data_IF_138824125176
#
_entry.id   IF_138824125176
#
_cell.length_a   1.000
_cell.length_b   1.000
_cell.length_c   1.000
_cell.angle_alpha   90.00
_cell.angle_beta   90.00
_cell.angle_gamma   90.00
#
_symmetry.space_group_name_H-M   'P 1'
#
loop_
_entity.id
_entity.type
_entity.pdbx_description
1 polymer ?
#
# COMPACT_ATOMS: atom_id res chain seq x y z
N UNK A 1 16.74 -20.51 0.89
CA UNK A 1 15.58 -20.08 0.70
C UNK A 1 14.77 -19.99 0.93
N UNK A 2 13.65 -18.91 1.69
CA UNK A 2 12.82 -18.93 2.64
C UNK A 2 11.12 -19.71 2.27
N UNK A 3 10.40 -20.16 2.66
CA UNK A 3 8.71 -20.69 2.30
C UNK A 3 8.74 -19.07 2.13
N UNK A 4 7.79 -19.45 0.70
CA UNK A 4 6.73 -18.12 0.62
C UNK A 4 5.82 -18.59 0.89
N UNK A 5 4.85 -17.50 1.93
CA UNK A 5 3.62 -17.71 2.62
C UNK A 5 2.54 -16.72 1.35
N UNK A 6 1.50 -17.15 1.13
CA UNK A 6 1.23 -16.20 0.38
C UNK A 6 0.49 -15.47 1.33
N UNK A 7 0.62 -14.26 1.38
CA UNK A 7 -0.18 -13.02 2.24
C UNK A 7 -1.51 -12.33 1.86
N UNK A 8 -2.13 -11.69 2.35
CA UNK A 8 -3.52 -11.18 2.20
C UNK A 8 -4.35 -11.36 1.44
N UNK A 9 -4.83 -13.29 1.19
CA UNK A 9 -5.82 -13.73 0.76
C UNK A 9 -6.72 -14.26 1.77
N UNK A 10 -7.95 -14.42 1.42
CA UNK A 10 -8.92 -14.65 2.55
C UNK A 10 -8.67 -16.48 2.74
N UNK A 11 -8.37 -17.07 1.99
CA UNK A 11 -8.09 -18.23 2.42
C UNK A 11 -6.86 -18.63 1.18
N UNK A 12 -5.68 -18.83 2.66
CA UNK A 12 -4.11 -19.18 0.77
C UNK A 12 -3.85 -20.10 1.76
N UNK A 13 -3.30 -21.22 1.65
CA UNK A 13 -2.54 -22.38 2.35
C UNK A 13 -0.79 -22.01 2.25
N UNK A 14 -0.28 -22.71 3.37
CA UNK A 14 1.61 -23.01 2.89
C UNK A 14 1.91 -23.91 2.12
N UNK A 15 2.56 -22.99 1.23
CA UNK A 15 3.36 -23.92 0.06
C UNK A 15 4.40 -24.92 0.92
N UNK A 16 4.24 -25.91 1.35
CA UNK A 16 4.72 -27.08 2.22
C UNK A 16 5.64 -28.06 1.23
N UNK A 17 5.02 -27.67 -0.18
CA UNK A 17 5.51 -28.48 -1.20
C UNK A 17 5.56 -27.95 -2.69
N UNK A 18 6.61 -27.33 -3.01
CA UNK A 18 6.81 -26.47 -4.18
C UNK A 18 6.85 -27.58 -6.13
N UNK A 19 7.01 -28.89 -5.89
CA UNK A 19 6.58 -30.04 -6.83
C UNK A 19 5.02 -30.40 -6.92
N UNK A 20 4.31 -29.75 -5.47
CA UNK A 20 2.95 -30.48 -6.10
C UNK A 20 1.63 -28.93 -6.13
N UNK A 21 2.51 -28.25 -6.05
CA UNK A 21 1.15 -26.93 -6.31
C UNK A 21 0.32 -26.93 -5.39
N UNK A 22 -0.13 -27.82 -3.82
CA UNK A 22 -0.62 -27.58 -3.58
C UNK A 22 -0.92 -26.53 -1.91
N UNK A 23 -1.80 -26.19 -1.79
CA UNK A 23 -2.02 -24.74 -0.67
C UNK A 23 -3.19 -25.54 0.74
N UNK A 24 -2.17 -25.78 1.77
CA UNK A 24 -3.03 -25.44 3.30
C UNK A 24 -4.13 -24.54 3.30
N UNK A 25 -4.78 -24.55 3.60
CA UNK A 25 -5.61 -23.10 4.12
C UNK A 25 -5.45 -22.31 5.55
N UNK A 26 -5.35 -21.85 5.84
CA UNK A 26 -4.75 -20.69 6.59
C UNK A 26 -5.87 -20.01 7.10
N UNK A 27 -6.91 -19.61 8.47
CA UNK A 27 -7.69 -18.44 8.01
C UNK A 27 -6.92 -17.45 8.74
N UNK A 28 -7.53 -16.77 7.65
CA UNK A 28 -7.53 -14.93 7.53
C UNK A 28 -8.32 -14.56 8.41
N UNK A 29 -7.60 -13.30 9.12
CA UNK A 29 -8.98 -12.25 10.08
C UNK A 29 -10.08 -11.45 9.12
N UNK A 30 -9.19 -11.29 7.48
CA UNK A 30 -10.56 -11.24 6.36
C UNK A 30 -11.11 -12.15 6.04
N UNK A 31 -11.46 -13.19 6.36
CA UNK A 31 -12.25 -14.39 5.99
C UNK A 31 -13.08 -14.24 5.50
N UNK A 32 -13.70 -13.40 5.83
CA UNK A 32 -15.34 -12.79 5.56
C UNK A 32 -15.40 -11.65 4.39
N UNK A 33 -13.93 -11.36 3.76
CA UNK A 33 -14.12 -10.64 2.72
C UNK A 33 -14.36 -11.19 1.27
N UNK A 34 -13.97 -10.51 0.18
CA UNK A 34 -13.76 -11.11 -0.41
C UNK A 34 -12.05 -11.22 -1.03
N UNK A 35 -11.47 -11.70 -1.67
CA UNK A 35 -10.12 -11.98 -2.23
C UNK A 35 -9.62 -10.56 -2.81
N UNK A 36 -8.52 -10.02 -2.81
CA UNK A 36 -7.92 -9.19 -3.34
C UNK A 36 -7.65 -8.93 -4.43
N UNK A 37 -7.98 -7.88 -5.37
CA UNK A 37 -7.70 -7.37 -6.25
C UNK A 37 -5.98 -7.87 -7.11
N UNK A 38 -5.70 -6.84 -6.38
CA UNK A 38 -3.54 -7.10 -5.86
C UNK A 38 -3.41 -7.88 -4.51
N UNK A 39 -1.88 -8.36 -4.64
CA UNK A 39 -1.31 -8.58 -3.32
C UNK A 39 -0.23 -9.13 -3.72
N UNK A 40 0.75 -8.20 -3.19
CA UNK A 40 2.59 -8.23 -3.18
C UNK A 40 2.83 -8.82 -2.22
N UNK A 41 3.74 -9.66 -1.89
CA UNK A 41 4.52 -9.90 -0.58
C UNK A 41 5.71 -9.01 -0.56
N UNK A 42 6.53 -8.79 -1.56
CA UNK A 42 7.90 -7.92 -1.68
C UNK A 42 9.11 -8.32 -1.28
N UNK A 43 8.67 -9.40 -0.17
CA UNK A 43 9.79 -10.35 0.25
C UNK A 43 9.99 -11.68 -0.79
N UNK A 44 8.82 -12.30 -1.51
CA UNK A 44 9.25 -12.56 -3.31
C UNK A 44 8.40 -12.12 -3.66
N UNK A 45 8.75 -10.88 -4.55
CA UNK A 45 8.08 -9.68 -5.31
C UNK A 45 7.43 -10.44 -6.65
N UNK A 46 6.48 -11.06 -6.08
CA UNK A 46 5.44 -12.32 -7.23
C UNK A 46 4.33 -11.69 -6.68
N UNK A 47 3.43 -11.23 -7.54
CA UNK A 47 1.82 -11.20 -7.49
C UNK A 47 1.30 -12.18 -6.43
N UNK A 48 0.94 -12.64 -5.27
CA UNK A 48 0.29 -13.50 -4.62
C UNK A 48 -1.22 -13.45 -4.58
N UNK A 49 -1.77 -12.78 -5.73
CA UNK A 49 -3.26 -12.21 -5.97
C UNK A 49 -3.57 -13.46 -6.95
N UNK A 50 -2.49 -14.10 -8.02
CA UNK A 50 -2.67 -14.83 -9.31
C UNK A 50 -3.54 -14.28 -9.84
N UNK A 51 -3.38 -13.21 -10.18
CA UNK A 51 -4.80 -12.64 -11.07
C UNK A 51 -3.20 -11.78 -12.59
N UNK A 52 -1.83 -12.18 -12.15
CA UNK A 52 -0.68 -11.91 -13.04
C UNK A 52 0.28 -10.64 -13.15
N UNK A 53 -0.49 -9.53 -11.75
CA UNK A 53 0.40 -8.65 -11.73
C UNK A 53 1.69 -8.73 -11.42
N UNK A 54 2.76 -8.25 -11.86
CA UNK A 54 4.29 -7.86 -11.59
C UNK A 54 4.69 -6.81 -11.03
N UNK A 55 5.71 -7.03 -10.38
CA UNK A 55 6.69 -6.46 -9.89
C UNK A 55 8.04 -5.95 -10.20
N UNK A 56 7.95 -4.56 -11.42
CA UNK A 56 9.85 -4.48 -12.04
C UNK A 56 10.42 -3.19 -10.87
N UNK A 57 11.15 -4.32 -10.77
CA UNK A 57 12.08 -4.09 -9.53
C UNK A 57 13.14 -3.54 -10.30
N UNK A 58 13.49 -1.93 -9.78
CA UNK A 58 14.45 -1.14 -10.30
C UNK A 58 16.30 -1.74 -9.36
N UNK A 59 16.43 -0.30 -8.81
CA UNK A 59 17.65 -0.45 -7.96
C UNK A 59 17.65 -1.08 -6.44
N UNK A 60 15.82 -1.29 -6.23
CA UNK A 60 15.74 -1.47 -4.77
C UNK A 60 16.50 -3.50 -4.31
N UNK A 61 16.85 -3.28 -3.14
CA UNK A 61 17.19 -4.58 -2.64
C UNK A 61 16.21 -5.80 -1.61
N UNK A 62 16.35 -6.61 -2.40
CA UNK A 62 15.39 -7.69 -1.39
C UNK A 62 15.95 -8.13 -0.21
N UNK A 63 14.77 -7.92 0.79
CA UNK A 63 15.42 -8.06 2.48
C UNK A 63 14.41 -9.27 3.01
N UNK A 64 14.86 -9.66 3.94
CA UNK A 64 13.69 -10.96 4.60
C UNK A 64 12.18 -10.34 5.02
N UNK A 65 12.05 -8.94 5.31
CA UNK A 65 10.84 -7.87 4.82
C UNK A 65 10.51 -7.19 4.53
N UNK A 66 11.00 -7.11 3.23
CA UNK A 66 10.68 -6.75 1.98
C UNK A 66 10.94 -6.25 0.67
N UNK A 67 11.04 -5.34 0.22
CA UNK A 67 11.58 -4.37 -0.56
C UNK A 67 12.87 -3.17 0.12
N UNK A 68 13.93 -3.07 0.21
CA UNK A 68 14.59 -1.37 0.41
C UNK A 68 15.17 -0.68 -0.29
N UNK A 69 14.45 0.42 -0.67
CA UNK A 69 14.68 1.39 -1.75
C UNK A 69 15.81 2.37 -0.85
N UNK A 70 17.09 3.13 -1.51
CA UNK A 70 17.78 3.66 -1.41
C UNK A 70 17.63 5.00 -1.73
N UNK A 71 16.08 5.48 -1.87
CA UNK A 71 16.08 6.87 -1.79
C UNK A 71 16.82 7.26 -3.29
N UNK A 72 17.19 6.57 -4.46
CA UNK A 72 17.32 7.04 -5.83
C UNK A 72 16.21 6.41 -7.21
N UNK A 73 15.54 5.41 -6.62
CA UNK A 73 14.61 4.96 -7.50
C UNK A 73 13.62 4.18 -7.04
N UNK A 74 12.56 4.29 -7.44
CA UNK A 74 11.32 3.24 -6.94
C UNK A 74 10.67 2.02 -7.86
N UNK A 75 9.78 1.32 -7.80
CA UNK A 75 9.80 -0.02 -8.11
C UNK A 75 8.16 0.51 -9.12
N UNK A 76 8.09 -0.13 -10.38
CA UNK A 76 6.90 0.15 -10.61
C UNK A 76 5.61 -1.04 -11.14
N UNK A 77 4.60 -1.31 -10.66
CA UNK A 77 4.38 -2.83 -10.53
C UNK A 77 3.17 -2.52 -12.19
N UNK A 78 3.02 -3.65 -12.83
CA UNK A 78 1.40 -3.44 -13.91
C UNK A 78 0.54 -3.57 -13.43
N UNK A 79 -0.01 -3.49 -11.83
CA UNK A 79 -1.36 -2.99 -11.10
C UNK A 79 -2.46 -2.23 -11.44
N UNK A 80 -3.31 -2.16 -12.49
CA UNK A 80 -4.36 -1.35 -12.61
C UNK A 80 -5.32 -1.82 -13.02
N UNK A 81 -6.91 -1.00 -12.68
CA UNK A 81 -8.03 -1.17 -13.16
C UNK A 81 -8.82 -0.01 -13.21
N UNK A 82 -8.80 0.15 -14.73
CA UNK A 82 -9.61 1.07 -14.88
C UNK A 82 -11.12 0.61 -14.75
N UNK A 83 -11.64 2.11 -14.34
CA UNK A 83 -13.33 2.08 -13.86
C UNK A 83 -13.01 1.93 -12.54
N UNK A 84 -12.51 1.26 -11.91
CA UNK A 84 -12.45 1.02 -10.06
C UNK A 84 -12.80 2.92 -9.84
N UNK A 85 -13.88 2.89 -8.70
CA UNK A 85 -14.15 3.91 -7.86
C UNK A 85 -13.90 4.11 -6.97
N UNK A 86 -13.71 3.26 -6.09
CA UNK A 86 -12.85 2.81 -5.10
C UNK A 86 -12.47 1.74 -4.68
N UNK A 87 -11.30 2.34 -3.62
CA UNK A 87 -10.50 0.57 -3.45
C UNK A 87 -10.11 0.78 -1.36
N UNK A 88 -9.82 -0.41 -0.90
CA UNK A 88 -9.43 -0.42 0.44
C UNK A 88 -8.07 -0.72 0.09
N UNK A 89 -7.23 0.04 0.26
CA UNK A 89 -5.38 -0.95 0.45
C UNK A 89 -4.77 -1.46 1.92
N UNK A 90 -3.81 -2.06 1.90
CA UNK A 90 -2.99 -2.34 3.23
C UNK A 90 -1.67 -2.33 2.91
N UNK A 91 -0.38 -1.63 3.17
CA UNK A 91 0.58 -1.70 2.84
C UNK A 91 1.60 -1.59 4.46
N UNK A 92 2.85 -2.23 4.66
CA UNK A 92 3.61 -1.94 5.56
C UNK A 92 4.62 -1.26 5.34
N UNK A 93 5.66 -0.16 5.82
CA UNK A 93 6.50 0.57 5.83
C UNK A 93 6.99 1.18 6.39
N UNK A 94 8.27 1.75 6.25
CA UNK A 94 9.08 2.23 7.65
C UNK A 94 10.40 3.24 6.32
N UNK A 95 10.28 4.19 7.11
CA UNK A 95 11.06 5.29 6.71
C UNK A 95 12.33 5.70 7.22
N UNK A 96 13.57 5.36 6.80
CA UNK A 96 15.14 5.18 7.36
C UNK A 96 15.34 7.11 7.40
N UNK A 97 14.42 7.70 6.35
CA UNK A 97 15.01 9.36 6.71
C UNK A 97 13.58 10.10 6.58
N UNK A 98 13.74 11.09 7.39
CA UNK A 98 12.49 11.72 8.00
C UNK A 98 12.81 13.25 7.92
N UNK A 99 14.14 13.71 6.96
CA UNK A 99 14.16 14.82 6.82
C UNK A 99 13.96 15.60 5.39
N UNK A 100 13.43 14.65 4.27
CA UNK A 100 13.17 14.92 3.21
C UNK A 100 11.56 14.66 3.36
N UNK A 101 11.03 14.82 1.68
CA UNK A 101 9.65 14.73 1.06
C UNK A 101 9.94 13.59 0.32
N UNK A 102 8.93 12.43 0.46
CA UNK A 102 9.05 11.20 0.39
C UNK A 102 7.90 10.45 -0.57
N UNK A 103 7.72 10.06 -1.54
CA UNK A 103 6.73 9.23 -1.88
C UNK A 103 7.03 7.53 -1.10
N UNK A 104 5.96 6.99 -0.50
CA UNK A 104 5.34 5.97 -0.16
C UNK A 104 5.27 4.49 -0.98
N UNK A 105 3.53 5.65 -1.57
CA UNK A 105 2.82 4.90 -2.47
C UNK A 105 2.54 5.95 -3.55
N UNK A 106 2.45 5.44 -4.96
CA UNK A 106 1.57 6.65 -6.15
C UNK A 106 1.36 5.96 -7.19
N UNK A 107 -0.41 5.92 -7.02
CA UNK A 107 -0.72 5.56 -8.28
C UNK A 107 -1.63 6.41 -9.07
N UNK A 108 -1.32 8.41 -8.90
CA UNK A 108 -1.74 9.13 -9.38
C UNK A 108 -1.42 8.92 -10.92
N UNK A 109 -2.45 9.49 -11.78
CA UNK A 109 -2.43 10.55 -12.78
C UNK A 109 -2.79 11.93 -12.40
N UNK A 110 -1.84 13.31 -12.70
CA UNK A 110 -2.33 14.55 -12.53
C UNK A 110 -2.05 15.39 -13.96
N UNK A 111 -2.63 14.93 -14.78
CA UNK A 111 -2.46 15.17 -16.61
C UNK A 111 -4.57 15.97 -16.20
N UNK A 112 -4.96 17.48 -17.10
CA UNK A 112 -5.49 17.52 -16.67
C UNK A 112 -6.84 17.46 -17.82
N UNK A 113 -7.89 16.64 -17.13
CA UNK A 113 -8.51 16.27 -18.17
C UNK A 113 -8.97 14.59 -17.78
N UNK A 114 -7.45 13.92 -17.53
CA UNK A 114 -7.57 12.36 -17.12
C UNK A 114 -7.15 12.46 -15.87
N UNK A 115 -6.55 13.11 -14.84
CA UNK A 115 -6.48 13.15 -13.53
C UNK A 115 -7.48 12.15 -12.52
N UNK A 116 -6.52 11.06 -11.78
CA UNK A 116 -7.44 10.28 -10.90
C UNK A 116 -6.13 9.93 -9.90
N UNK A 117 -6.67 9.15 -9.20
CA UNK A 117 -5.79 7.88 -8.22
C UNK A 117 -5.49 8.59 -6.37
N UNK A 118 -4.46 8.28 -5.97
CA UNK A 118 -4.20 8.03 -4.84
C UNK A 118 -2.64 7.84 -4.33
N UNK A 119 -2.19 8.67 -3.25
CA UNK A 119 -0.67 8.73 -3.15
C UNK A 119 -0.81 8.52 -1.10
N UNK A 120 0.82 7.88 -0.75
CA UNK A 120 0.99 8.42 0.28
C UNK A 120 1.93 9.04 0.19
N UNK A 121 2.43 9.90 1.07
CA UNK A 121 3.55 10.67 1.20
C UNK A 121 3.97 10.73 2.52
N UNK A 122 5.58 11.27 2.91
CA UNK A 122 6.00 11.45 3.80
C UNK A 122 6.06 13.35 3.36
N UNK A 123 5.83 13.71 4.58
CA UNK A 123 6.32 15.39 4.31
C UNK A 123 7.18 15.90 5.54
N UNK A 124 8.11 16.20 5.25
CA UNK A 124 9.38 16.20 6.67
C UNK A 124 9.04 17.71 7.51
N UNK A 125 8.35 18.80 6.72
CA UNK A 125 7.64 19.76 7.20
C UNK A 125 6.14 19.48 7.62
N UNK A 126 6.46 19.01 9.14
CA UNK A 126 5.25 19.05 10.01
C UNK A 126 5.17 17.45 10.50
N UNK A 127 6.48 16.57 9.76
CA UNK A 127 6.97 15.76 10.39
C UNK A 127 6.16 14.36 9.91
N UNK A 128 5.07 14.46 9.13
CA UNK A 128 3.59 13.70 8.83
C UNK A 128 3.75 13.17 7.51
N UNK A 129 2.73 11.96 7.58
CA UNK A 129 2.06 11.67 6.49
C UNK A 129 1.01 12.00 5.89
N UNK A 130 0.76 12.24 4.95
CA UNK A 130 0.10 12.68 3.80
C UNK A 130 -0.83 11.59 3.07
N UNK A 131 -2.01 11.71 3.17
CA UNK A 131 -2.79 11.08 1.89
C UNK A 131 -3.08 11.75 1.12
N UNK A 132 -2.64 11.75 -0.39
CA UNK A 132 -3.11 12.56 -1.36
C UNK A 132 -3.99 12.34 -2.43
N UNK A 133 -4.98 12.41 -3.16
CA UNK A 133 -5.93 12.45 -3.97
C UNK A 133 -5.90 13.03 -5.30
N UNK A 134 -6.27 12.90 -6.40
CA UNK A 134 -5.84 13.31 -7.80
C UNK A 134 -7.47 13.39 -8.56
N UNK A 135 -7.69 14.51 -9.02
CA UNK A 135 -8.83 14.59 -9.49
C UNK A 135 -8.56 14.80 -11.22
N UNK A 136 -10.00 14.66 -11.64
CA UNK A 136 -9.87 14.36 -13.58
C UNK A 136 -9.65 16.21 -13.71
N UNK A 137 -9.73 17.03 -13.11
CA UNK A 137 -8.93 18.64 -13.84
C UNK A 137 -7.54 18.10 -13.31
N UNK A 138 -6.96 17.67 -12.53
CA UNK A 138 -5.63 17.71 -12.35
C UNK A 138 -5.03 18.48 -11.00
N UNK A 139 -5.85 18.67 -10.52
CA UNK A 139 -5.91 18.92 -9.34
C UNK A 139 -5.75 17.91 -8.32
N UNK A 140 -5.05 18.14 -6.80
CA UNK A 140 -4.49 17.60 -6.14
C UNK A 140 -4.83 17.62 -4.29
N UNK A 141 -5.63 16.70 -3.98
CA UNK A 141 -5.97 17.04 -2.43
C UNK A 141 -4.53 16.51 -1.55
N UNK A 142 -4.44 17.52 -0.36
CA UNK A 142 -3.67 16.75 0.25
C UNK A 142 -3.93 17.03 1.91
N UNK A 143 -4.32 15.08 2.91
CA UNK A 143 -5.23 15.26 3.91
C UNK A 143 -3.87 14.91 5.00
N UNK A 144 -4.07 15.37 6.05
CA UNK A 144 -3.24 15.09 6.78
C UNK A 144 -3.80 15.49 7.77
N UNK A 145 -3.02 14.54 9.53
CA UNK A 145 -3.18 14.62 10.77
C UNK A 145 -2.30 15.39 11.73
N UNK A 146 -2.90 16.45 11.96
CA UNK A 146 -1.16 17.57 12.67
C UNK A 146 -1.56 16.93 13.91
N UNK A 147 -0.59 17.41 14.66
CA UNK A 147 0.32 17.02 15.47
C UNK A 147 1.23 15.69 15.78
N UNK A 148 1.20 14.91 14.65
CA UNK A 148 1.73 13.62 14.95
C UNK A 148 2.75 13.41 13.75
N UNK A 149 3.95 12.62 14.62
CA UNK A 149 5.11 12.60 14.28
C UNK A 149 5.71 11.19 13.73
N UNK A 150 6.15 11.08 12.60
CA UNK A 150 6.79 9.84 12.01
C UNK A 150 8.22 9.16 12.96
N UNK A 151 8.42 8.38 13.43
CA UNK A 151 9.60 7.73 13.70
C UNK A 151 10.16 7.55 12.57
N UNK A 152 11.22 7.72 12.75
CA UNK A 152 12.34 6.94 11.56
C UNK A 152 12.71 5.46 12.10
N UNK A 153 13.17 4.51 11.20
CA UNK A 153 13.16 3.02 11.43
C UNK A 153 12.16 2.64 12.29
N UNK A 154 10.78 2.94 12.40
CA UNK A 154 9.77 2.23 12.76
C UNK A 154 9.37 1.42 11.77
N UNK A 155 8.61 0.63 11.67
CA UNK A 155 7.57 -0.25 11.09
C UNK A 155 6.39 0.46 11.08
N UNK A 156 5.51 0.83 10.24
CA UNK A 156 4.11 1.40 10.14
C UNK A 156 3.15 0.27 8.95
N UNK A 157 2.16 -0.43 9.96
CA UNK A 157 0.57 -0.60 9.02
C UNK A 157 -0.16 0.15 8.78
N UNK A 158 -0.03 0.47 7.38
CA UNK A 158 -1.50 1.58 6.75
C UNK A 158 -2.39 0.83 6.42
N UNK A 159 -3.51 1.25 6.59
CA UNK A 159 -5.05 0.99 5.69
C UNK A 159 -5.52 1.91 5.31
N UNK A 160 -5.32 1.87 4.33
CA UNK A 160 -6.15 2.96 3.35
C UNK A 160 -7.66 2.49 2.79
N UNK A 161 -8.68 3.44 2.83
CA UNK A 161 -9.94 3.83 2.00
C UNK A 161 -9.75 4.54 1.15
N UNK A 162 -9.94 4.43 -0.27
CA UNK A 162 -10.53 5.64 -0.77
C UNK A 162 -11.66 5.46 -1.62
N UNK A 163 -12.71 6.50 -0.74
CA UNK A 163 -14.06 5.97 -1.04
C UNK A 163 -14.76 6.54 -2.43
N UNK A 164 -15.29 6.66 -2.85
CA UNK A 164 -16.30 7.01 -4.00
C UNK A 164 -17.33 8.11 -3.37
N UNK A 165 -17.59 7.51 -2.03
CA UNK A 165 -18.81 8.73 -0.91
C UNK A 165 -17.95 9.38 -0.63
N UNK A 166 -16.89 10.31 -0.95
CA UNK A 166 -16.00 11.10 -0.66
C UNK A 166 -15.65 11.03 0.92
N UNK A 167 -15.08 9.95 1.61
CA UNK A 167 -15.15 9.67 3.28
C UNK A 167 -13.30 8.41 3.00
N UNK A 168 -12.20 9.51 2.53
CA UNK A 168 -11.28 8.59 2.41
C UNK A 168 -10.64 8.61 3.81
N UNK A 169 -9.78 7.77 4.07
CA UNK A 169 -9.29 7.48 5.29
C UNK A 169 -7.88 6.86 4.91
N UNK A 170 -7.11 6.81 6.20
CA UNK A 170 -5.32 6.21 5.84
C UNK A 170 -5.74 6.00 7.74
N UNK A 171 -5.39 4.77 8.31
CA UNK A 171 -5.51 4.57 9.27
C UNK A 171 -4.11 3.93 9.97
N UNK A 172 -2.80 4.00 10.91
CA UNK A 172 -2.19 3.19 11.26
C UNK A 172 -2.28 2.22 12.15
N UNK A 173 -0.92 1.48 12.21
CA UNK A 173 -0.90 0.00 13.36
C UNK A 173 -0.78 0.93 14.46
N UNK A 174 -0.29 2.34 14.90
CA UNK A 174 -0.28 3.03 16.22
C UNK A 174 -1.66 3.86 16.02
N UNK A 175 -2.80 3.81 15.83
CA UNK A 175 -3.82 4.54 15.99
C UNK A 175 -3.96 5.85 15.39
N UNK A 176 -2.98 6.13 14.73
CA UNK A 176 -2.88 7.63 13.68
C UNK A 176 -3.95 7.52 12.37
N UNK A 177 -4.93 8.52 12.27
CA UNK A 177 -5.82 8.52 11.58
C UNK A 177 -5.92 9.67 10.97
N UNK A 178 -5.63 9.49 9.69
CA UNK A 178 -6.48 10.86 9.05
C UNK A 178 -7.76 10.39 7.82
N UNK A 179 -8.58 11.25 8.43
CA UNK A 179 -9.96 11.29 7.72
C UNK A 179 -9.78 12.73 6.75
N UNK A 180 -10.41 12.34 5.53
CA UNK A 180 -10.86 13.32 4.08
C UNK A 180 -12.04 13.55 4.03
N UNK A 181 -12.66 14.70 3.67
CA UNK A 181 -13.69 14.49 3.02
C UNK A 181 -14.15 15.95 1.75
N UNK A 182 -13.27 14.93 0.63
CA UNK A 182 -13.24 15.90 -0.36
C UNK A 182 -14.40 16.71 -0.67
N UNK A 183 -14.92 17.91 -1.42
CA UNK A 183 -15.62 17.98 -2.25
C UNK A 183 -15.99 17.37 -3.27
N UNK A 184 -14.35 16.56 -4.59
CA UNK A 184 -15.26 16.35 -5.74
C UNK A 184 -14.62 14.97 -5.83
N UNK A 185 -15.62 14.00 -6.36
CA UNK A 185 -15.88 12.66 -6.46
C UNK A 185 -14.51 12.09 -7.41
N UNK A 186 -13.98 11.00 -6.80
CA UNK A 186 -12.93 9.99 -7.79
C UNK A 186 -13.43 9.34 -8.76
N UNK A 187 -12.93 9.34 -9.58
CA UNK A 187 -13.05 8.23 -10.68
C UNK A 187 -11.63 7.64 -11.19
N UNK A 188 -11.54 6.33 -11.32
CA UNK A 188 -10.34 5.67 -12.02
C UNK A 188 -9.49 5.48 -10.69
N UNK A 189 -9.69 5.08 -9.53
CA UNK A 189 -8.82 5.42 -8.68
C UNK A 189 -7.52 4.69 -8.46
N UNK A 190 -7.58 3.30 -9.73
CA UNK A 190 -6.11 2.40 -9.75
C UNK A 190 -6.03 2.29 -11.50
N UNK A 191 -6.37 3.41 -11.85
CA UNK A 191 -5.96 4.00 -13.60
C UNK A 191 -4.73 3.94 -14.06
N UNK A 192 -3.73 4.07 -13.24
CA UNK A 192 -2.48 4.06 -13.63
C UNK A 192 -1.98 3.20 -12.85
N UNK A 193 -0.24 2.65 -13.10
CA UNK A 193 0.50 1.81 -12.49
C UNK A 193 0.80 2.19 -11.04
N UNK A 194 0.23 1.29 -9.77
CA UNK A 194 1.08 1.85 -8.50
C UNK A 194 2.89 1.27 -8.43
N UNK A 195 2.93 2.88 -8.29
CA UNK A 195 4.85 3.06 -7.81
C UNK A 195 4.77 2.99 -6.10
N UNK A 196 5.84 2.29 -6.22
CA UNK A 196 6.07 1.42 -4.64
C UNK A 196 7.59 2.74 -4.83
N UNK A 197 8.03 3.28 -3.73
CA UNK A 197 8.81 4.32 -3.33
C UNK A 197 9.27 5.51 -4.00
N UNK A 198 7.92 5.82 -4.92
CA UNK A 198 8.28 6.86 -5.72
C UNK A 198 7.20 7.70 -6.20
N UNK A 199 7.33 8.85 -6.82
CA UNK A 199 6.43 9.33 -7.39
C UNK A 199 6.03 9.01 -8.77
N UNK A 200 4.55 8.71 -9.51
CA UNK A 200 4.76 8.43 -11.07
C UNK A 200 5.12 9.26 -11.97
N UNK A 201 5.70 10.51 -11.37
CA UNK A 201 6.40 11.62 -12.27
C UNK A 201 7.76 11.45 -12.13
N UNK A 202 8.09 10.66 -11.80
CA UNK A 202 9.79 9.93 -11.35
C UNK A 202 10.22 10.93 -10.50
N UNK A 203 9.95 11.58 -9.57
CA UNK A 203 10.58 12.56 -8.78
C UNK A 203 10.46 12.20 -7.43
N UNK A 204 10.76 12.59 -6.49
CA UNK A 204 11.30 12.32 -4.94
C UNK A 204 10.76 10.87 -4.43
N UNK A 205 12.30 10.02 -4.01
CA UNK A 205 12.12 8.69 -4.14
C UNK A 205 12.60 7.95 -2.43
N UNK A 206 11.44 7.10 -2.06
CA UNK A 206 11.77 6.46 -0.62
C UNK A 206 13.51 6.28 -0.36
N UNK A 207 13.82 6.71 1.10
CA UNK A 207 14.51 5.79 1.34
C UNK A 207 14.06 5.12 2.72
N UNK A 208 13.77 4.02 2.60
CA UNK A 208 12.85 3.32 3.32
C UNK A 208 12.81 1.70 2.85
N UNK A 209 11.65 1.26 3.49
CA UNK A 209 11.65 0.00 2.89
C UNK A 209 10.21 -0.26 2.88
N UNK A 210 9.65 -1.25 2.30
CA UNK A 210 8.31 -1.56 2.07
C UNK A 210 8.31 -3.12 1.56
N UNK A 211 7.29 -3.46 2.89
CA UNK A 211 6.78 -4.86 3.50
C UNK A 211 5.94 -5.51 2.17
N UNK A 212 4.75 -4.86 2.15
CA UNK A 212 4.31 -5.48 1.09
C UNK A 212 2.93 -4.62 0.50
N UNK A 213 2.20 -5.07 -0.02
CA UNK A 213 0.75 -3.99 -0.65
C UNK A 213 -0.43 -5.34 -1.13
N UNK A 214 -1.34 -4.64 -0.69
CA UNK A 214 -2.20 -5.69 -1.55
C UNK A 214 -3.73 -4.12 -1.27
N UNK A 215 -4.96 -4.87 -2.27
CA UNK A 215 -6.08 -3.54 -2.72
C UNK A 215 -6.88 -4.60 -3.09
N UNK A 216 -8.27 -4.11 -2.74
CA UNK A 216 -9.42 -4.98 -2.62
C UNK A 216 -10.45 -3.50 -3.05
N UNK A 217 -11.47 -4.21 -4.13
CA UNK A 217 -12.39 -3.62 -4.83
C UNK A 217 -13.68 -2.53 -3.64
N UNK A 218 -13.40 -3.40 -2.35
CA UNK A 218 -14.48 -2.67 -1.95
C UNK A 218 -13.96 -1.75 -0.29
N UNK A 219 -15.31 -1.24 -0.13
CA UNK A 219 -14.77 0.32 0.89
C UNK A 219 -14.73 -1.10 2.56
N UNK A 220 -13.43 -1.03 3.08
CA UNK A 220 -13.14 -1.32 4.67
C UNK A 220 -14.74 -0.71 5.78
N UNK A 221 -15.23 -1.35 6.18
CA UNK A 221 -15.20 -0.86 7.21
C UNK A 221 -14.61 -0.78 8.60
N UNK A 222 -15.08 0.09 9.45
CA UNK A 222 -14.36 0.01 10.75
C UNK A 222 -13.73 -1.16 11.33
N UNK A 223 -14.34 -2.42 11.06
CA UNK A 223 -14.01 -3.80 11.56
C UNK A 223 -13.01 -4.09 10.50
N UNK A 224 -13.50 -4.08 9.19
CA UNK A 224 -12.48 -4.68 8.23
C UNK A 224 -10.93 -3.79 8.21
N UNK A 225 -10.88 -2.35 8.38
CA UNK A 225 -9.70 -1.76 8.68
C UNK A 225 -8.79 -2.34 9.87
N UNK A 226 -9.68 -2.75 11.12
CA UNK A 226 -9.12 -3.50 12.49
C UNK A 226 -8.22 -4.56 12.00
N UNK A 227 -9.23 -5.50 11.45
CA UNK A 227 -8.63 -6.88 10.97
C UNK A 227 -7.44 -6.56 10.02
N UNK A 228 -7.49 -5.65 9.07
CA UNK A 228 -5.96 -5.89 8.09
C UNK A 228 -5.48 -5.20 8.78
N UNK A 229 -5.45 -4.28 9.67
CA UNK A 229 -4.13 -3.90 10.18
C UNK A 229 -3.43 -4.66 11.10
N UNK A 230 -4.50 -5.67 12.07
CA UNK A 230 -3.78 -6.69 12.19
C UNK A 230 -2.98 -7.73 11.81
N UNK A 231 -4.30 -8.12 10.98
CA UNK A 231 -3.50 -9.18 9.50
C UNK A 231 -2.11 -8.02 8.70
N UNK A 232 -1.52 -7.06 9.07
CA UNK A 232 -0.44 -6.73 8.65
C UNK A 232 0.88 -6.56 9.17
N UNK A 233 -0.05 -6.38 10.74
CA UNK A 233 1.08 -6.51 11.72
C UNK A 233 1.65 -7.58 12.11
N UNK A 234 0.92 -8.73 12.03
CA UNK A 234 1.15 -10.18 12.15
C UNK A 234 2.24 -10.86 10.99
N UNK A 235 1.80 -10.36 10.26
CA UNK A 235 2.71 -10.56 9.09
C UNK A 235 4.13 -10.10 9.11
N UNK A 236 3.97 -9.03 9.45
CA UNK A 236 5.59 -7.77 9.63
C UNK A 236 6.35 -9.13 11.05
N UNK A 237 5.56 -9.05 12.20
CA UNK A 237 6.14 -9.92 13.21
C UNK A 237 6.24 -11.39 12.72
N UNK A 238 5.83 -12.31 11.96
CA UNK A 238 6.18 -13.32 11.78
C UNK A 238 8.05 -13.08 10.80
N UNK A 239 7.85 -12.06 10.00
CA UNK A 239 9.10 -11.21 9.37
C UNK A 239 10.04 -11.20 10.61
N UNK A 240 9.88 -11.47 12.09
CA UNK A 240 10.57 -10.90 13.09
C UNK A 240 10.88 -9.07 13.19
N UNK A 241 10.13 -8.48 12.43
CA UNK A 241 10.15 -7.02 12.74
C UNK A 241 8.97 -6.82 13.76
N UNK A 242 9.02 -5.53 14.16
CA UNK A 242 8.35 -4.74 15.10
C UNK A 242 7.58 -3.24 15.01
N UNK A 243 6.32 -3.81 15.30
CA UNK A 243 5.47 -2.31 14.00
C UNK A 243 4.47 -1.50 15.03
#
# INVERSE_FOLDING_TARGET
>A
MGNGTRILLNADGIITDWAKQHFEPVSSPLSAIANPKVAFDLFTPVDNSRHGFTVQQGVQKLKAYGLQFPGTAGSQTTFTEPGLTGLSFLTAFRLTAVDVFQYILDCRDLTPGSGHGFAITFNPTGQRLELRVGWPDGSQGIYYQSGMSIIANKWYVACGVISPNRNHKLTLSDGTAIAASPAGYLANVAGSPLMLGASAAGSSMLKGDIGFFGAWGNEFTAGDITNAIALGTSIMTSRGQTV
#
